data_IF_116589529735
#
_entry.id   IF_116589529735
#
_cell.length_a   1.000
_cell.length_b   1.000
_cell.length_c   1.000
_cell.angle_alpha   90.00
_cell.angle_beta   90.00
_cell.angle_gamma   90.00
#
_symmetry.space_group_name_H-M   'P 1'
#
loop_
_entity.id
_entity.type
_entity.pdbx_description
1 polymer ?
#
# COMPACT_ATOMS: atom_id res chain seq x y z
N UNK A 1 -29.19 8.53 3.98
CA UNK A 1 -28.27 8.44 5.47
C UNK A 1 -27.39 9.65 4.67
N UNK A 2 -27.75 11.10 5.52
CA UNK A 2 -26.85 11.78 5.28
C UNK A 2 -25.46 12.07 5.79
N UNK A 3 -24.29 11.94 4.96
CA UNK A 3 -22.94 11.80 5.50
C UNK A 3 -22.55 12.20 7.25
N UNK A 4 -23.80 13.91 7.40
CA UNK A 4 -23.65 14.22 8.75
C UNK A 4 -24.35 13.40 9.90
N UNK A 5 -24.93 12.17 9.73
CA UNK A 5 -25.52 11.30 10.47
C UNK A 5 -24.81 10.22 11.33
N UNK A 6 -23.49 10.07 10.31
CA UNK A 6 -22.51 8.94 10.01
C UNK A 6 -21.59 9.30 11.32
N UNK A 7 -21.16 10.67 11.44
CA UNK A 7 -20.23 10.70 12.14
C UNK A 7 -21.04 10.96 13.97
N UNK A 8 -22.36 10.86 14.11
CA UNK A 8 -22.65 10.29 15.54
C UNK A 8 -23.26 9.00 15.64
N UNK A 9 -22.25 8.15 15.08
CA UNK A 9 -21.87 7.11 15.67
C UNK A 9 -21.23 6.61 17.06
N UNK A 10 -21.94 6.23 18.10
CA UNK A 10 -21.05 7.01 19.27
C UNK A 10 -20.01 5.79 19.74
N UNK A 11 -18.71 6.22 19.88
CA UNK A 11 -18.08 5.98 19.97
C UNK A 11 -17.24 4.69 19.95
N UNK A 12 -18.21 4.02 20.91
CA UNK A 12 -17.97 2.50 21.04
C UNK A 12 -17.90 1.82 19.83
N UNK A 13 -18.68 2.12 19.11
CA UNK A 13 -19.22 1.16 17.80
C UNK A 13 -18.13 1.40 17.17
N UNK A 14 -17.19 2.41 16.66
CA UNK A 14 -16.32 2.65 15.65
C UNK A 14 -15.26 1.91 16.91
N UNK A 15 -14.91 1.73 17.57
CA UNK A 15 -13.82 1.26 18.33
C UNK A 15 -14.25 -0.56 18.25
N UNK A 16 -15.18 -0.71 17.97
CA UNK A 16 -15.64 -2.41 17.90
C UNK A 16 -15.16 -2.47 16.62
N UNK A 17 -15.26 -1.43 15.22
CA UNK A 17 -15.16 -1.48 14.31
C UNK A 17 -13.04 -2.08 13.86
N UNK A 18 -13.37 -0.91 14.46
CA UNK A 18 -11.59 -0.87 14.29
C UNK A 18 -10.66 -2.07 14.76
N UNK A 19 -11.26 -2.39 16.17
CA UNK A 19 -10.39 -3.85 16.77
C UNK A 19 -11.03 -4.78 15.95
N UNK A 20 -11.71 -4.95 15.14
CA UNK A 20 -12.39 -6.27 14.28
C UNK A 20 -11.56 -6.21 13.07
N UNK A 21 -11.44 -4.91 12.80
CA UNK A 21 -10.03 -4.73 11.37
C UNK A 21 -9.04 -5.50 11.71
N UNK A 22 -8.38 -4.47 12.79
CA UNK A 22 -7.04 -5.18 13.60
C UNK A 22 -7.04 -6.29 14.05
N UNK A 23 -7.66 -7.12 14.34
CA UNK A 23 -7.44 -8.58 14.92
C UNK A 23 -7.38 -9.18 13.26
N UNK A 24 -8.54 -8.83 12.72
CA UNK A 24 -8.62 -9.85 10.85
C UNK A 24 -7.40 -9.76 10.26
N UNK A 25 -6.95 -8.58 10.22
CA UNK A 25 -5.66 -8.15 9.45
C UNK A 25 -4.63 -8.04 10.12
N UNK A 26 -4.21 -8.54 11.23
CA UNK A 26 -3.74 -9.61 12.13
C UNK A 26 -3.35 -10.98 11.89
N UNK A 27 -4.64 -11.56 11.61
CA UNK A 27 -4.50 -12.92 11.53
C UNK A 27 -4.04 -13.32 10.15
N UNK A 28 -4.99 -12.01 8.83
CA UNK A 28 -4.42 -12.70 7.70
C UNK A 28 -2.65 -12.64 7.48
N UNK A 29 -2.04 -11.51 8.28
CA UNK A 29 -0.44 -11.13 8.41
C UNK A 29 -0.05 -12.69 8.70
N UNK A 30 -0.35 -13.33 10.17
CA UNK A 30 0.15 -14.10 11.28
C UNK A 30 0.05 -15.33 9.84
N UNK A 31 -1.12 -15.66 9.53
CA UNK A 31 -1.13 -16.53 7.99
C UNK A 31 -0.73 -16.80 7.17
N UNK A 32 -0.23 -15.21 6.44
CA UNK A 32 0.62 -15.13 5.30
C UNK A 32 1.79 -15.57 5.91
N UNK A 33 2.38 -14.94 6.81
CA UNK A 33 4.03 -15.71 7.66
C UNK A 33 4.00 -16.76 7.37
N UNK A 34 2.93 -17.17 8.17
CA UNK A 34 3.56 -19.13 8.34
C UNK A 34 3.36 -19.64 6.56
N UNK A 35 2.86 -19.13 6.35
CA UNK A 35 2.37 -19.56 4.47
C UNK A 35 3.85 -19.61 4.23
N UNK A 36 4.50 -18.20 3.86
CA UNK A 36 5.79 -17.79 3.55
C UNK A 36 7.10 -18.76 4.32
N UNK A 37 6.82 -18.69 5.64
CA UNK A 37 8.02 -19.76 6.36
C UNK A 37 7.61 -21.58 5.86
N UNK A 38 6.49 -21.93 5.70
CA UNK A 38 6.50 -23.24 5.27
C UNK A 38 7.08 -22.87 3.53
N UNK A 39 6.58 -22.24 3.07
CA UNK A 39 6.97 -22.35 1.40
C UNK A 39 8.56 -22.04 1.52
N UNK A 40 9.38 -21.82 2.36
CA UNK A 40 10.33 -21.24 2.33
C UNK A 40 11.22 -22.90 2.61
N UNK A 41 10.64 -23.30 3.62
CA UNK A 41 10.96 -24.67 4.11
C UNK A 41 11.19 -25.82 2.88
N UNK A 42 10.30 -25.86 2.76
CA UNK A 42 9.35 -26.72 1.67
C UNK A 42 10.29 -26.81 -0.08
N UNK A 43 10.20 -25.54 -0.60
CA UNK A 43 10.93 -24.89 -1.67
C UNK A 43 12.82 -24.48 -1.39
N UNK A 44 13.21 -24.58 -0.11
CA UNK A 44 14.52 -24.37 -0.46
C UNK A 44 14.97 -23.22 -0.82
N UNK A 45 16.08 -22.40 -0.78
CA UNK A 45 16.16 -21.08 -1.32
C UNK A 45 16.15 -20.51 -2.67
N UNK A 46 16.59 -21.62 -3.77
CA UNK A 46 16.56 -21.07 -4.95
C UNK A 46 14.90 -21.22 -5.03
N UNK A 47 14.16 -22.04 -4.58
CA UNK A 47 12.53 -22.69 -5.35
C UNK A 47 11.72 -21.39 -5.04
N UNK A 48 12.04 -21.02 -3.73
CA UNK A 48 11.55 -19.30 -3.13
C UNK A 48 11.80 -18.55 -3.56
N UNK A 49 12.96 -18.19 -3.97
CA UNK A 49 13.97 -17.36 -4.85
C UNK A 49 12.98 -16.62 -5.90
N UNK A 50 12.67 -17.98 -6.37
CA UNK A 50 11.48 -17.98 -8.04
C UNK A 50 9.94 -17.94 -7.60
N UNK A 51 9.67 -18.40 -6.92
CA UNK A 51 8.24 -17.85 -5.98
C UNK A 51 8.08 -16.48 -5.29
N UNK A 52 9.57 -15.56 -4.82
CA UNK A 52 9.26 -14.91 -4.57
C UNK A 52 9.22 -13.55 -5.67
N UNK A 53 10.14 -13.98 -6.28
CA UNK A 53 10.12 -13.39 -8.02
C UNK A 53 8.97 -13.08 -8.55
N UNK A 54 7.86 -14.39 -8.76
CA UNK A 54 6.62 -14.06 -9.27
C UNK A 54 5.82 -12.83 -8.60
N UNK A 55 6.26 -12.78 -6.70
CA UNK A 55 5.22 -11.70 -6.17
C UNK A 55 5.90 -10.32 -6.53
N UNK A 56 7.24 -10.72 -6.82
CA UNK A 56 8.18 -8.63 -7.16
C UNK A 56 7.15 -8.58 -8.44
N UNK A 57 6.98 -9.58 -8.91
CA UNK A 57 6.86 -8.93 -11.05
C UNK A 57 4.91 -8.47 -10.26
N UNK A 58 3.79 -9.36 -9.50
CA UNK A 58 2.71 -9.06 -9.35
C UNK A 58 2.72 -7.42 -8.78
N UNK A 59 3.96 -7.14 -7.34
CA UNK A 59 3.74 -5.81 -7.10
C UNK A 59 4.49 -4.69 -8.03
N UNK A 60 5.16 -4.69 -9.20
CA UNK A 60 5.43 -4.03 -10.31
C UNK A 60 3.77 -3.76 -11.04
N UNK A 61 3.10 -5.00 -11.54
CA UNK A 61 2.15 -4.58 -11.87
C UNK A 61 0.91 -4.29 -10.96
N UNK A 62 0.74 -4.33 -10.11
CA UNK A 62 0.00 -3.69 -9.07
C UNK A 62 -0.09 -2.08 -9.08
N UNK A 63 0.86 -2.03 -8.71
CA UNK A 63 1.71 -0.04 -8.04
C UNK A 63 1.38 0.57 -9.53
N UNK A 64 1.33 -0.36 -10.96
CA UNK A 64 1.45 0.79 -12.08
C UNK A 64 -0.26 0.37 -12.57
N UNK A 65 -0.85 -0.72 -12.09
CA UNK A 65 -1.98 -0.74 -12.26
C UNK A 65 -3.26 0.02 -11.82
N UNK A 66 -2.87 0.01 -10.84
CA UNK A 66 -3.58 0.73 -9.42
C UNK A 66 -4.02 2.32 -9.64
N UNK A 67 -2.92 2.93 -10.21
CA UNK A 67 -2.81 4.19 -10.95
C UNK A 67 -2.61 5.21 -10.08
N UNK A 68 -1.87 4.65 -8.56
CA UNK A 68 -1.51 5.23 -7.05
C UNK A 68 -2.95 5.74 -6.68
N UNK A 69 -4.22 4.69 -7.16
CA UNK A 69 -5.47 5.07 -6.33
C UNK A 69 -5.59 4.36 -5.30
N UNK A 70 -4.74 3.53 -4.50
CA UNK A 70 -4.59 3.05 -3.31
C UNK A 70 -4.02 4.14 -2.59
N UNK A 71 -3.64 4.88 -3.10
CA UNK A 71 -3.03 6.75 -2.10
C UNK A 71 -4.23 7.22 -2.42
N UNK A 72 -4.68 8.26 -3.74
CA UNK A 72 -5.44 9.33 -4.03
C UNK A 72 -7.08 8.94 -3.55
N UNK A 73 -7.65 7.79 -4.06
CA UNK A 73 -9.36 7.82 -4.37
C UNK A 73 -10.09 7.56 -3.30
N UNK A 74 -9.64 6.95 -2.32
CA UNK A 74 -10.26 7.29 -0.48
C UNK A 74 -9.97 9.14 -0.57
N UNK A 75 -9.67 9.80 -0.75
CA UNK A 75 -9.97 11.39 -0.59
C UNK A 75 -10.64 11.76 -1.66
N UNK A 76 -11.03 11.26 -2.95
CA UNK A 76 -11.34 11.51 -4.25
C UNK A 76 -12.77 11.44 -4.09
N UNK A 77 -12.89 9.67 -3.26
CA UNK A 77 -14.23 9.65 -3.46
C UNK A 77 -15.18 10.24 -1.53
N UNK A 78 -14.36 10.38 -0.83
CA UNK A 78 -14.54 11.56 0.22
C UNK A 78 -15.17 13.03 -0.09
N UNK A 79 -13.96 13.69 -0.95
CA UNK A 79 -14.25 15.17 -1.08
C UNK A 79 -15.21 15.39 -2.85
N UNK A 80 -15.57 14.39 -3.37
CA UNK A 80 -16.53 14.67 -4.48
C UNK A 80 -17.84 14.34 -4.45
N UNK A 81 -18.97 15.14 -4.58
CA UNK A 81 -20.36 15.01 -4.80
C UNK A 81 -20.63 14.01 -5.75
N UNK A 82 -20.25 13.30 -6.71
CA UNK A 82 -20.23 12.48 -7.53
C UNK A 82 -19.88 11.19 -7.46
N UNK A 83 -19.80 10.52 -5.87
CA UNK A 83 -18.92 9.11 -5.55
C UNK A 83 -18.66 8.12 -6.64
N UNK A 84 -20.35 8.13 -7.17
CA UNK A 84 -20.20 6.75 -8.14
C UNK A 84 -19.75 7.07 -9.47
N UNK A 85 -19.64 8.25 -9.98
CA UNK A 85 -19.05 8.17 -11.01
C UNK A 85 -17.38 8.68 -11.19
N UNK A 86 -16.91 9.45 -10.05
CA UNK A 86 -15.69 8.73 -9.60
C UNK A 86 -15.08 7.35 -9.55
N UNK A 87 -15.88 6.83 -8.78
CA UNK A 87 -15.31 5.13 -9.09
C UNK A 87 -15.56 4.33 -9.75
N UNK A 88 -16.77 4.89 -11.20
CA UNK A 88 -16.37 4.37 -12.11
C UNK A 88 -15.51 4.83 -12.94
N UNK A 89 -15.19 5.90 -13.61
CA UNK A 89 -14.07 6.89 -13.68
C UNK A 89 -12.78 5.92 -13.53
N UNK A 90 -12.65 6.08 -12.03
CA UNK A 90 -11.62 4.98 -11.53
C UNK A 90 -11.02 3.72 -12.09
N UNK A 91 -12.26 3.02 -12.35
CA UNK A 91 -12.38 1.84 -13.29
C UNK A 91 -11.62 1.75 -13.96
N UNK A 92 -12.09 2.75 -15.28
CA UNK A 92 -12.11 2.84 -16.38
C UNK A 92 -10.21 3.32 -16.72
N UNK A 93 -9.76 4.36 -16.07
CA UNK A 93 -8.46 4.04 -15.79
C UNK A 93 -7.35 3.29 -15.15
N UNK A 94 -7.81 2.43 -14.21
CA UNK A 94 -7.30 1.66 -13.80
C UNK A 94 -7.50 0.35 -14.49
N UNK A 95 -8.41 0.02 -15.69
CA UNK A 95 -8.60 -1.28 -16.82
C UNK A 95 -7.95 -0.87 -18.14
N UNK A 96 -7.81 0.37 -18.47
CA UNK A 96 -7.01 1.26 -19.42
C UNK A 96 -5.20 0.91 -19.34
N UNK A 97 -4.64 1.34 -18.01
CA UNK A 97 -3.21 1.15 -17.83
C UNK A 97 -3.06 -0.07 -16.97
N UNK A 98 -3.89 -0.97 -16.59
CA UNK A 98 -3.64 -2.46 -16.06
C UNK A 98 -3.66 -2.79 -17.67
N UNK A 99 -4.23 -2.84 -18.83
CA UNK A 99 -3.92 -3.14 -20.20
C UNK A 99 -2.72 -3.08 -20.49
N UNK A 100 -1.94 -1.69 -20.23
CA UNK A 100 -0.74 -1.30 -21.34
C UNK A 100 0.53 -1.81 -20.25
N UNK A 101 0.32 -1.94 -18.63
CA UNK A 101 1.16 -2.53 -17.84
C UNK A 101 1.25 -3.84 -18.22
N UNK A 102 0.06 -4.84 -18.54
CA UNK A 102 0.11 -6.02 -18.74
C UNK A 102 0.95 -7.04 -20.58
N UNK A 103 0.85 -5.73 -20.63
CA UNK A 103 1.18 -5.89 -22.65
C UNK A 103 2.64 -5.77 -22.29
N UNK A 104 3.12 -4.30 -21.53
CA UNK A 104 4.77 -4.29 -21.51
C UNK A 104 5.21 -5.70 -20.96
N UNK A 105 4.53 -6.09 -19.78
CA UNK A 105 5.28 -6.74 -18.80
C UNK A 105 5.05 -8.18 -19.55
N UNK A 106 4.19 -8.70 -20.42
CA UNK A 106 4.14 -9.57 -21.61
C UNK A 106 5.58 -9.47 -22.46
N UNK A 107 5.52 -8.56 -22.69
CA UNK A 107 6.34 -8.26 -23.89
C UNK A 107 7.92 -8.19 -23.65
N UNK A 108 8.43 -7.72 -21.82
CA UNK A 108 9.27 -8.15 -21.75
C UNK A 108 10.22 -9.39 -20.93
N UNK A 109 8.62 -10.20 -20.44
CA UNK A 109 8.71 -11.66 -20.35
C UNK A 109 9.17 -12.52 -21.40
N UNK A 110 8.95 -12.17 -22.40
CA UNK A 110 8.83 -12.78 -23.87
C UNK A 110 10.81 -12.63 -23.99
N UNK A 111 10.92 -11.30 -23.91
CA UNK A 111 12.47 -10.82 -24.15
C UNK A 111 13.68 -11.49 -23.39
N UNK A 112 13.03 -12.58 -22.74
CA UNK A 112 13.88 -13.22 -21.87
C UNK A 112 13.91 -12.31 -20.38
N UNK A 113 13.45 -11.46 -20.06
CA UNK A 113 13.53 -10.81 -18.98
C UNK A 113 13.17 -11.28 -17.63
N UNK A 114 12.84 -12.67 -17.70
CA UNK A 114 12.48 -13.07 -15.87
C UNK A 114 13.55 -14.16 -15.62
N UNK A 115 13.26 -14.45 -13.68
CA UNK A 115 13.99 -15.74 -13.41
C UNK A 115 12.97 -16.14 -12.81
N UNK A 116 13.11 -17.14 -14.18
CA UNK A 116 12.20 -18.10 -13.42
C UNK A 116 10.88 -19.03 -15.00
N UNK A 117 11.14 -18.36 -15.76
CA UNK A 117 10.55 -18.48 -16.98
C UNK A 117 9.63 -17.44 -17.17
N UNK A 118 8.81 -17.89 -18.15
CA UNK A 118 7.33 -17.06 -18.43
C UNK A 118 6.06 -17.43 -17.93
N UNK A 119 5.73 -18.18 -17.94
CA UNK A 119 5.12 -18.95 -16.95
C UNK A 119 4.98 -18.52 -15.37
N UNK A 120 5.96 -18.74 -14.69
CA UNK A 120 6.17 -17.60 -13.49
C UNK A 120 5.61 -15.91 -13.37
N UNK A 121 6.34 -15.18 -14.21
CA UNK A 121 5.93 -14.39 -14.74
C UNK A 121 4.84 -13.98 -14.66
N UNK A 122 3.69 -14.73 -15.56
CA UNK A 122 2.82 -14.54 -15.84
C UNK A 122 1.50 -14.72 -14.78
N UNK A 123 2.08 -15.96 -14.07
CA UNK A 123 1.23 -15.44 -12.83
C UNK A 123 1.29 -14.66 -11.85
N UNK A 124 2.25 -13.95 -11.88
CA UNK A 124 2.92 -12.66 -11.11
C UNK A 124 2.05 -11.49 -11.55
N UNK A 125 2.04 -11.60 -13.02
CA UNK A 125 0.85 -10.27 -13.62
C UNK A 125 -0.60 -10.77 -13.30
N UNK A 126 -0.55 -11.76 -13.77
CA UNK A 126 -2.34 -11.84 -13.56
C UNK A 126 -2.70 -11.77 -11.45
N UNK A 127 -1.84 -12.02 -10.61
CA UNK A 127 -1.99 -11.50 -9.41
C UNK A 127 -1.98 -10.32 -8.86
N UNK A 128 -1.10 -9.17 -9.88
CA UNK A 128 -0.72 -8.15 -9.74
C UNK A 128 -2.06 -7.31 -10.06
N UNK A 129 -2.56 -7.75 -11.11
CA UNK A 129 -3.96 -7.18 -11.91
C UNK A 129 -5.08 -7.28 -11.04
N UNK A 130 -5.64 -8.43 -10.39
CA UNK A 130 -6.09 -8.93 -9.60
C UNK A 130 -6.32 -8.07 -8.34
N UNK A 131 -5.37 -7.72 -7.25
CA UNK A 131 -5.15 -6.87 -6.31
C UNK A 131 -5.36 -5.71 -6.99
N UNK A 132 -4.87 -4.66 -7.82
CA UNK A 132 -5.22 -3.69 -8.43
C UNK A 132 -6.67 -3.35 -8.53
N UNK A 133 -7.32 -4.79 -8.84
CA UNK A 133 -8.64 -3.86 -9.54
C UNK A 133 -9.25 -4.26 -7.59
N UNK A 134 -8.80 -4.40 -6.93
CA UNK A 134 -9.88 -4.49 -5.63
C UNK A 134 -10.45 -3.12 -5.40
N UNK A 135 -12.00 -3.18 -5.28
CA UNK A 135 -12.52 -1.48 -5.02
C UNK A 135 -12.59 -1.31 -3.35
N UNK A 136 -11.13 -1.63 -2.88
CA UNK A 136 -10.71 -1.68 -1.55
C UNK A 136 -11.20 0.19 -0.75
N UNK A 137 -10.59 1.18 -2.12
CA UNK A 137 -10.83 2.68 -1.01
C UNK A 137 -12.46 2.86 -1.13
N UNK A 138 -13.16 2.13 -2.24
CA UNK A 138 -14.97 1.93 -1.19
C UNK A 138 -15.33 1.91 -0.04
N UNK A 139 -14.90 0.55 0.32
CA UNK A 139 -15.18 0.32 1.76
C UNK A 139 -14.43 1.20 2.60
N UNK A 140 -13.34 1.69 2.48
CA UNK A 140 -12.60 2.92 3.26
C UNK A 140 -13.43 3.89 3.38
N UNK A 141 -13.87 4.57 2.16
CA UNK A 141 -14.55 5.49 2.05
C UNK A 141 -15.90 5.75 2.48
N UNK A 142 -16.78 4.62 2.85
CA UNK A 142 -18.11 3.85 3.49
C UNK A 142 -17.69 3.66 5.21
N UNK A 143 -16.11 3.60 5.80
CA UNK A 143 -15.95 3.33 6.85
C UNK A 143 -16.60 1.44 6.90
N UNK A 144 -16.78 1.04 5.99
CA UNK A 144 -16.59 -0.85 6.31
C UNK A 144 -15.63 -1.58 5.52
N UNK A 145 -14.75 -0.81 6.25
CA UNK A 145 -12.79 -1.56 6.30
C UNK A 145 -13.15 -3.15 6.79
N UNK A 146 -14.41 -3.44 8.22
CA UNK A 146 -14.79 -4.54 8.47
C UNK A 146 -14.95 -5.76 7.32
N UNK A 147 -15.66 -5.53 6.36
CA UNK A 147 -15.84 -6.43 5.14
C UNK A 147 -14.54 -6.73 4.76
N UNK A 148 -14.04 -5.93 3.96
CA UNK A 148 -12.71 -6.15 3.50
C UNK A 148 -11.69 -6.85 3.75
N UNK A 149 -11.28 -6.83 5.35
CA UNK A 149 -10.72 -7.69 6.33
C UNK A 149 -11.09 -8.87 6.43
N UNK A 150 -12.58 -9.19 6.41
CA UNK A 150 -12.98 -10.75 6.95
C UNK A 150 -12.97 -11.50 5.54
N UNK A 151 -13.05 -10.76 4.06
CA UNK A 151 -12.63 -11.42 2.67
C UNK A 151 -11.46 -12.07 2.85
N UNK A 152 -10.19 -11.04 2.72
CA UNK A 152 -9.28 -11.57 2.91
C UNK A 152 -8.76 -12.42 3.92
N UNK A 153 -9.56 -12.58 5.18
CA UNK A 153 -9.22 -13.36 6.06
C UNK A 153 -9.41 -14.34 5.40
N UNK A 154 -10.66 -14.59 5.08
CA UNK A 154 -11.32 -15.86 4.55
C UNK A 154 -10.47 -16.51 3.30
N UNK A 155 -10.24 -15.30 1.89
CA UNK A 155 -9.03 -15.72 1.04
C UNK A 155 -7.73 -16.39 1.66
N UNK A 156 -7.22 -15.98 2.35
CA UNK A 156 -5.77 -16.24 2.97
C UNK A 156 -6.15 -17.98 3.60
N UNK A 157 -7.21 -18.01 4.25
CA UNK A 157 -7.40 -19.44 4.86
C UNK A 157 -7.47 -20.16 3.68
N UNK A 158 -8.17 -19.90 2.93
CA UNK A 158 -8.08 -20.93 1.84
C UNK A 158 -7.01 -20.97 1.00
N UNK A 159 -6.26 -19.90 0.61
CA UNK A 159 -4.58 -19.79 -0.07
C UNK A 159 -3.82 -20.57 0.94
N UNK A 160 -3.66 -20.88 1.95
CA UNK A 160 -2.84 -21.29 3.01
C UNK A 160 -3.28 -22.82 3.06
N UNK A 161 -4.79 -23.30 3.03
CA UNK A 161 -5.03 -24.77 2.92
C UNK A 161 -4.27 -25.11 1.27
N UNK A 162 -4.65 -24.55 0.27
CA UNK A 162 -4.33 -24.63 -1.01
C UNK A 162 -2.67 -24.87 -1.49
N UNK A 163 -2.03 -23.72 -0.55
CA UNK A 163 -0.63 -23.96 -0.54
C UNK A 163 0.22 -25.66 0.01
N UNK A 164 -0.45 -25.26 1.15
CA UNK A 164 -0.02 -26.34 1.99
C UNK A 164 -0.34 -27.65 1.42
N UNK A 165 -1.91 -28.04 0.81
CA UNK A 165 -1.77 -29.38 -0.06
C UNK A 165 -1.00 -29.40 -1.45
N UNK A 166 -0.88 -28.40 -1.97
CA UNK A 166 -0.16 -28.42 -3.25
C UNK A 166 0.98 -28.57 -3.19
N UNK A 167 1.73 -27.93 -2.60
CA UNK A 167 3.28 -27.84 -2.36
C UNK A 167 3.95 -28.82 -1.32
N UNK A 168 2.37 -29.38 -0.27
CA UNK A 168 3.13 -30.64 0.52
C UNK A 168 2.98 -31.81 -0.49
N UNK A 169 2.60 -31.54 -1.35
CA UNK A 169 2.15 -32.97 -2.16
C UNK A 169 3.59 -32.90 -3.44
N UNK A 170 4.72 -32.26 -3.53
CA UNK A 170 5.79 -32.28 -3.84
C UNK A 170 6.54 -30.44 -4.65
N UNK A 171 7.48 -30.00 -4.55
CA UNK A 171 8.04 -28.88 -4.87
C UNK A 171 7.25 -28.29 -6.32
N UNK A 172 7.35 -29.30 -7.23
CA UNK A 172 7.15 -29.18 -8.54
C UNK A 172 5.82 -28.74 -8.55
N UNK A 173 4.54 -28.50 -7.71
CA UNK A 173 3.56 -27.50 -7.65
C UNK A 173 3.48 -26.17 -6.90
N UNK A 174 4.74 -25.72 -6.71
CA UNK A 174 4.51 -24.32 -7.19
C UNK A 174 3.90 -23.28 -7.50
N UNK A 175 3.94 -23.31 -9.32
CA UNK A 175 3.66 -22.67 -9.51
C UNK A 175 1.84 -22.81 -9.58
N UNK A 176 1.24 -23.94 -9.76
CA UNK A 176 0.21 -24.08 -9.08
C UNK A 176 -0.66 -23.76 -7.77
N UNK A 177 0.74 -23.29 -6.62
CA UNK A 177 0.20 -22.96 -5.32
C UNK A 177 0.08 -21.48 -6.13
N UNK A 178 0.97 -20.44 -6.68
CA UNK A 178 0.90 -18.81 -7.30
C UNK A 178 -0.80 -19.13 -7.85
N UNK A 179 -0.98 -19.80 -8.63
CA UNK A 179 -2.12 -20.00 -9.36
C UNK A 179 -3.38 -19.64 -8.72
N UNK A 180 -3.57 -20.72 -7.54
CA UNK A 180 -4.49 -20.33 -6.46
C UNK A 180 -4.93 -19.58 -5.82
N UNK A 181 -3.50 -18.95 -5.54
CA UNK A 181 -3.51 -17.42 -5.11
C UNK A 181 -4.46 -16.02 -5.96
N UNK A 182 -3.84 -16.63 -6.81
CA UNK A 182 -4.38 -15.59 -8.24
C UNK A 182 -5.68 -15.78 -8.14
N UNK A 183 -6.27 -17.21 -8.50
CA UNK A 183 -7.43 -17.12 -8.13
C UNK A 183 -8.69 -16.84 -7.87
N UNK A 184 -8.08 -17.24 -5.96
CA UNK A 184 -8.71 -17.20 -4.77
C UNK A 184 -9.06 -15.80 -4.83
N UNK A 185 -7.98 -15.05 -5.29
CA UNK A 185 -7.72 -13.24 -4.76
C UNK A 185 -8.54 -12.65 -6.18
N UNK A 186 -8.66 -13.11 -7.33
CA UNK A 186 -10.13 -13.23 -8.34
C UNK A 186 -11.25 -13.75 -7.93
N UNK A 187 -11.71 -14.17 -7.27
CA UNK A 187 -12.94 -14.62 -6.86
C UNK A 187 -13.39 -13.65 -5.55
N UNK A 188 -12.75 -13.23 -4.51
CA UNK A 188 -12.45 -12.37 -3.90
C UNK A 188 -12.55 -11.04 -3.99
N UNK A 189 -12.54 -10.54 -5.44
CA UNK A 189 -12.49 -9.24 -5.87
C UNK A 189 -13.92 -9.33 -6.80
N UNK A 190 -14.18 -10.55 -7.23
CA UNK A 190 -15.66 -10.39 -7.60
C UNK A 190 -16.57 -10.72 -6.75
N UNK A 191 -16.14 -11.04 -5.60
CA UNK A 191 -17.54 -10.59 -4.55
C UNK A 191 -17.61 -9.19 -3.66
N UNK A 192 -16.21 -8.62 -3.52
CA UNK A 192 -16.31 -7.70 -3.16
C UNK A 192 -17.33 -6.64 -4.15
N UNK A 193 -16.86 -6.25 -5.71
CA UNK A 193 -17.72 -5.97 -6.71
C UNK A 193 -18.60 -6.08 -6.79
N UNK A 194 -19.29 -7.48 -6.09
CA UNK A 194 -21.04 -7.65 -6.09
C UNK A 194 -21.46 -6.93 -5.18
N UNK A 195 -21.08 -6.85 -4.00
CA UNK A 195 -20.99 -6.13 -3.02
C UNK A 195 -21.38 -4.31 -3.04
N UNK A 196 -20.81 -3.65 -3.93
CA UNK A 196 -20.28 -2.62 -4.53
C UNK A 196 -21.46 -2.34 -5.07
N UNK A 197 -21.48 -3.28 -5.99
CA UNK A 197 -22.74 -2.80 -6.97
C UNK A 197 -24.27 -3.07 -6.28
N UNK A 198 -24.18 -3.81 -5.40
CA UNK A 198 -25.38 -3.66 -4.16
C UNK A 198 -25.96 -2.20 -3.68
N UNK A 199 -24.30 -1.19 -3.34
CA UNK A 199 -24.32 -0.45 -2.23
C UNK A 199 -24.30 0.97 -3.40
N UNK A 200 -23.81 0.98 -4.42
CA UNK A 200 -23.68 2.10 -5.54
C UNK A 200 -24.02 1.58 -7.14
N UNK A 201 -24.82 2.72 -8.06
CA UNK A 201 -24.93 2.14 -9.48
C UNK A 201 -23.84 2.79 -10.05
N UNK A 202 -22.76 1.81 -10.84
CA UNK A 202 -22.19 1.44 -11.03
C UNK A 202 -22.45 2.23 -12.61
N UNK A 203 -22.22 3.56 -13.75
CA UNK A 203 -23.01 3.73 -14.52
C UNK A 203 -21.76 4.12 -15.93
N UNK A 204 -21.29 2.92 -16.40
CA UNK A 204 -20.55 3.35 -17.57
C UNK A 204 -20.90 4.28 -19.04
N UNK A 205 -22.31 4.56 -18.91
CA UNK A 205 -23.13 5.24 -19.87
C UNK A 205 -23.16 6.57 -19.18
N UNK A 206 -22.40 6.96 -18.04
CA UNK A 206 -22.90 8.48 -17.39
C UNK A 206 -22.03 9.45 -18.22
N UNK A 207 -22.09 10.39 -18.30
CA UNK A 207 -21.88 11.42 -19.94
C UNK A 207 -20.87 11.94 -18.84
N UNK A 208 -20.70 11.92 -17.49
CA UNK A 208 -19.77 12.52 -16.59
C UNK A 208 -17.97 11.80 -16.59
N UNK A 209 -18.10 10.68 -16.95
CA UNK A 209 -17.61 9.71 -16.93
C UNK A 209 -16.52 9.63 -17.25
N UNK A 210 -16.14 10.41 -18.62
CA UNK A 210 -15.08 11.30 -19.16
C UNK A 210 -14.67 12.14 -18.14
N UNK A 211 -15.06 12.78 -17.99
CA UNK A 211 -14.81 14.54 -17.09
C UNK A 211 -14.03 13.72 -16.10
N UNK A 212 -14.82 13.23 -15.37
CA UNK A 212 -14.31 12.73 -13.98
C UNK A 212 -12.51 11.37 -13.83
N UNK A 213 -12.72 11.03 -15.60
CA UNK A 213 -11.45 10.05 -15.75
C UNK A 213 -10.88 11.49 -15.96
N UNK A 214 -10.94 12.61 -16.77
CA UNK A 214 -9.97 13.11 -17.49
C UNK A 214 -9.70 14.02 -15.91
N UNK A 215 -10.19 14.43 -14.89
CA UNK A 215 -9.82 15.04 -13.59
C UNK A 215 -9.24 14.02 -12.63
N UNK A 216 -9.32 13.12 -12.30
CA UNK A 216 -8.27 12.26 -11.96
C UNK A 216 -7.62 11.78 -12.32
N UNK A 217 -7.25 11.79 -13.31
CA UNK A 217 -5.83 11.87 -14.53
C UNK A 217 -5.19 13.07 -14.07
N UNK A 218 -5.38 14.17 -14.61
CA UNK A 218 -5.24 15.56 -13.97
C UNK A 218 -4.26 15.89 -12.79
N UNK A 219 -5.37 15.59 -11.74
CA UNK A 219 -4.90 15.42 -9.95
C UNK A 219 -4.21 15.24 -9.68
N UNK A 220 -4.03 13.90 -10.04
CA UNK A 220 -3.43 12.55 -9.99
C UNK A 220 -2.40 11.98 -10.34
N UNK A 221 -2.00 12.65 -11.66
CA UNK A 221 -0.71 12.32 -12.66
C UNK A 221 0.56 12.20 -11.73
N UNK A 222 0.57 13.36 -10.54
CA UNK A 222 1.98 13.21 -10.07
C UNK A 222 2.26 11.70 -9.14
N UNK A 223 1.16 11.61 -8.55
CA UNK A 223 1.16 10.14 -7.68
C UNK A 223 1.36 9.30 -8.44
N UNK A 224 0.66 9.06 -9.38
CA UNK A 224 0.70 8.12 -10.62
C UNK A 224 2.47 8.22 -11.45
N UNK A 225 2.70 8.85 -11.36
CA UNK A 225 3.88 9.42 -11.90
C UNK A 225 5.17 8.55 -11.05
N UNK A 226 5.14 9.02 -9.58
CA UNK A 226 5.47 8.90 -8.54
C UNK A 226 6.07 7.25 -8.34
N UNK A 227 5.09 6.78 -8.69
CA UNK A 227 4.81 5.26 -8.52
C UNK A 227 6.03 4.51 -9.42
N UNK A 228 6.18 4.97 -10.55
CA UNK A 228 7.58 4.40 -11.52
C UNK A 228 8.35 4.74 -10.66
N UNK A 229 8.62 5.96 -10.06
CA UNK A 229 9.66 5.86 -9.47
C UNK A 229 10.00 5.44 -8.42
N UNK A 230 8.72 4.99 -7.03
CA UNK A 230 9.25 4.02 -6.43
C UNK A 230 9.56 2.32 -6.77
N UNK A 231 8.96 2.37 -7.72
CA UNK A 231 9.36 0.96 -8.76
C UNK A 231 10.95 0.86 -8.90
N UNK A 232 11.79 1.65 -9.07
CA UNK A 232 13.35 1.84 -9.49
C UNK A 232 13.95 1.67 -8.42
N UNK A 233 12.87 2.25 -6.76
CA UNK A 233 13.77 1.48 -5.59
C UNK A 233 14.27 -0.19 -5.52
N UNK A 234 13.32 -0.94 -6.35
CA UNK A 234 13.26 -2.62 -6.39
C UNK A 234 14.48 -2.74 -7.45
N UNK A 235 14.97 -2.01 -7.67
CA UNK A 235 15.96 -2.25 -9.27
C UNK A 235 17.22 -3.36 -8.31
N UNK A 236 17.30 -2.79 -6.56
CA UNK A 236 17.94 -3.62 -5.93
C UNK A 236 17.48 -5.31 -5.75
N UNK A 237 16.65 -5.45 -5.71
CA UNK A 237 15.83 -6.64 -5.70
C UNK A 237 16.19 -7.34 -6.80
N UNK A 238 15.79 -6.68 -8.41
CA UNK A 238 16.37 -7.36 -9.57
C UNK A 238 17.47 -7.25 -9.63
N UNK A 239 18.95 -7.21 -8.99
CA UNK A 239 20.29 -7.26 -9.27
C UNK A 239 20.00 -8.51 -8.13
N UNK A 240 20.08 -8.55 -7.05
CA UNK A 240 20.27 -9.57 -6.25
C UNK A 240 19.48 -11.08 -7.21
N UNK A 241 18.54 -10.78 -7.57
CA UNK A 241 17.65 -12.05 -8.31
C UNK A 241 18.50 -12.43 -9.68
N UNK A 242 19.67 -11.79 -10.15
CA UNK A 242 20.57 -11.54 -11.68
C UNK A 242 21.86 -12.17 -10.88
N UNK A 243 22.03 -11.96 -9.64
CA UNK A 243 23.29 -12.64 -8.89
C UNK A 243 22.87 -13.70 -8.33
N UNK A 244 21.95 -14.52 -8.43
CA UNK A 244 21.20 -15.65 -7.99
C UNK A 244 20.05 -16.08 -7.12
N UNK A 245 19.27 -17.16 -7.53
CA UNK A 245 17.87 -17.25 -6.53
C UNK A 245 18.02 -17.29 -4.97
N UNK A 246 19.07 -18.15 -4.50
CA UNK A 246 19.19 -18.29 -3.35
C UNK A 246 18.99 -16.84 -2.48
N UNK A 247 20.55 -15.55 -2.91
CA UNK A 247 20.77 -14.99 -2.28
C UNK A 247 19.19 -14.09 -2.20
N UNK A 248 18.66 -13.74 -3.56
CA UNK A 248 17.43 -13.27 -3.43
C UNK A 248 16.11 -13.99 -2.38
N UNK A 249 16.29 -15.45 -2.45
CA UNK A 249 15.56 -15.91 -1.58
C UNK A 249 15.47 -15.47 -0.05
N UNK A 250 17.24 -15.49 0.45
CA UNK A 250 17.79 -14.89 1.85
C UNK A 250 16.75 -13.73 1.94
N UNK A 251 17.38 -12.86 1.20
CA UNK A 251 16.59 -11.42 1.20
C UNK A 251 14.91 -10.98 1.23
N UNK A 252 14.58 -11.66 0.31
CA UNK A 252 12.64 -12.17 0.59
C UNK A 252 12.29 -12.40 1.60
N UNK A 253 12.76 -13.50 2.18
CA UNK A 253 12.91 -13.97 3.48
C UNK A 253 12.27 -13.38 4.86
N UNK A 254 13.79 -12.27 5.04
CA UNK A 254 13.50 -11.49 5.77
C UNK A 254 12.72 -10.68 5.58
N UNK A 255 12.54 -9.95 4.29
CA UNK A 255 11.38 -8.61 3.78
C UNK A 255 10.20 -9.23 4.03
N UNK A 256 9.58 -10.52 3.81
CA UNK A 256 8.53 -11.00 4.12
C UNK A 256 8.16 -10.65 5.50
N UNK A 257 9.28 -10.97 6.70
CA UNK A 257 8.41 -10.57 7.93
C UNK A 257 8.84 -9.29 8.45
N UNK A 258 9.53 -8.66 7.53
CA UNK A 258 9.10 -6.87 7.69
C UNK A 258 7.28 -6.51 6.74
N UNK A 259 7.06 -7.26 6.11
CA UNK A 259 6.39 -7.24 5.30
C UNK A 259 4.34 -7.18 6.38
N UNK A 260 4.88 -8.30 7.50
CA UNK A 260 3.94 -8.47 8.37
C UNK A 260 3.78 -7.47 9.40
N UNK A 261 4.77 -6.45 9.65
CA UNK A 261 4.84 -5.53 10.38
C UNK A 261 4.04 -4.28 9.82
N UNK A 262 4.52 -4.09 8.56
CA UNK A 262 4.14 -3.51 7.64
C UNK A 262 2.33 -3.09 7.71
N UNK A 263 2.17 -4.23 7.36
CA UNK A 263 0.77 -4.53 7.50
C UNK A 263 -0.11 -4.35 8.46
N UNK A 264 0.17 -4.75 10.12
CA UNK A 264 -0.09 -4.28 11.11
C UNK A 264 0.02 -2.32 10.90
N UNK A 265 0.92 -1.75 10.33
CA UNK A 265 1.05 -0.56 10.37
C UNK A 265 0.04 0.15 9.53
N UNK A 266 0.03 -0.64 8.60
CA UNK A 266 -1.10 0.37 7.44
C UNK A 266 -2.16 0.08 7.80
N UNK A 267 -2.43 -0.81 8.60
CA UNK A 267 -4.35 -0.70 9.77
C UNK A 267 -4.36 0.12 10.48
N UNK A 268 -3.57 0.63 11.40
CA UNK A 268 -3.63 1.49 12.37
C UNK A 268 -3.44 2.84 11.48
N UNK A 269 -2.29 3.22 10.46
CA UNK A 269 -2.66 4.11 9.33
C UNK A 269 -3.86 4.77 9.06
N UNK A 270 -4.66 3.48 8.40
CA UNK A 270 -5.42 3.70 7.79
C UNK A 270 -7.11 3.56 8.83
N UNK A 271 -7.06 3.51 9.68
CA UNK A 271 -7.50 4.19 11.08
C UNK A 271 -8.08 5.52 10.88
N UNK A 272 -6.79 6.19 10.93
CA UNK A 272 -6.80 8.05 10.52
C UNK A 272 -6.97 8.38 9.16
N UNK A 273 -6.73 7.60 7.99
CA UNK A 273 -6.88 7.99 6.95
C UNK A 273 -8.33 9.32 7.39
N UNK A 274 -9.68 9.01 7.31
CA UNK A 274 -10.28 9.94 7.13
C UNK A 274 -9.82 11.36 7.78
N UNK A 275 -9.30 11.15 8.88
CA UNK A 275 -9.23 12.17 9.48
C UNK A 275 -8.22 13.45 9.23
N UNK A 276 -7.45 12.72 8.62
CA UNK A 276 -6.49 13.40 8.02
C UNK A 276 -6.73 14.20 6.74
N UNK A 277 -7.94 13.27 6.19
CA UNK A 277 -7.96 13.74 4.83
C UNK A 277 -9.27 15.11 5.13
N UNK A 278 -10.00 15.22 6.20
CA UNK A 278 -10.56 16.11 6.47
C UNK A 278 -10.03 17.35 7.33
N UNK A 279 -8.74 17.01 8.03
CA UNK A 279 -7.83 17.98 8.53
C UNK A 279 -6.92 18.78 7.47
N UNK A 280 -6.75 18.37 6.10
CA UNK A 280 -5.98 18.63 5.26
C UNK A 280 -7.40 18.87 4.33
N UNK A 281 -8.27 19.22 4.35
CA UNK A 281 -9.74 19.52 3.54
C UNK A 281 -9.14 21.30 3.62
N UNK A 282 -9.48 22.07 2.71
CA UNK A 282 -9.17 23.53 2.75
C UNK A 282 -10.07 24.18 4.13
N UNK A 283 -9.61 25.19 4.74
CA UNK A 283 -10.38 26.02 5.60
C UNK A 283 -9.58 25.53 6.77
N UNK A 284 -8.96 24.46 6.88
CA UNK A 284 -8.51 24.03 8.59
C UNK A 284 -7.29 25.20 8.64
N UNK A 285 -7.37 25.53 9.76
CA UNK A 285 -6.16 26.28 10.45
C UNK A 285 -4.64 25.74 10.42
N UNK A 286 -3.33 25.76 9.49
CA UNK A 286 -2.03 24.84 9.43
C UNK A 286 -1.63 24.68 10.89
N UNK A 287 -1.81 25.46 12.03
CA UNK A 287 -1.16 25.01 13.32
C UNK A 287 -2.07 23.88 14.06
N UNK A 288 -3.53 23.64 13.59
CA UNK A 288 -4.65 22.22 13.72
C UNK A 288 -3.96 21.51 13.00
N UNK A 289 -3.53 21.56 11.37
CA UNK A 289 -3.22 20.38 11.36
C UNK A 289 -1.88 19.55 11.59
N UNK A 290 -0.97 20.77 11.83
CA UNK A 290 0.51 20.54 12.31
C UNK A 290 0.67 19.91 13.85
N UNK A 291 -0.16 20.02 14.92
CA UNK A 291 -0.79 19.53 16.05
C UNK A 291 -1.36 17.85 15.82
N UNK A 292 -2.56 17.99 15.05
CA UNK A 292 -2.48 16.56 14.62
C UNK A 292 -1.71 15.59 13.73
N UNK A 293 -1.08 15.83 12.94
CA UNK A 293 -0.11 15.24 12.57
C UNK A 293 1.23 14.83 13.21
N UNK A 294 1.43 15.84 14.71
CA UNK A 294 2.83 15.48 15.27
C UNK A 294 2.26 14.32 16.21
N UNK A 295 1.04 14.45 16.63
CA UNK A 295 -0.04 13.25 17.29
C UNK A 295 0.35 12.14 17.25
N UNK A 296 -0.58 11.90 15.66
CA UNK A 296 -0.57 10.77 14.42
C UNK A 296 0.72 10.43 14.85
N UNK A 297 1.78 10.90 14.09
CA UNK A 297 3.57 10.93 13.87
C UNK A 297 3.84 10.24 15.28
N UNK A 298 3.63 10.78 16.29
CA UNK A 298 3.95 9.81 17.80
C UNK A 298 3.06 8.62 17.83
N UNK A 299 2.00 8.59 17.75
CA UNK A 299 1.29 6.89 18.23
C UNK A 299 2.05 6.42 16.92
N UNK A 300 1.58 6.58 15.93
CA UNK A 300 2.01 5.79 14.97
C UNK A 300 3.83 5.21 15.06
N UNK A 301 4.65 6.06 15.29
CA UNK A 301 6.11 5.66 15.80
C UNK A 301 5.98 4.26 17.01
N UNK A 302 5.31 5.36 17.88
CA UNK A 302 5.39 4.60 19.18
C UNK A 302 5.03 3.00 18.69
N UNK A 303 3.32 2.99 18.43
CA UNK A 303 3.12 1.34 17.50
C UNK A 303 4.31 0.97 17.15
N UNK A 304 4.71 1.53 16.16
CA UNK A 304 5.53 0.59 15.02
C UNK A 304 6.83 0.04 15.61
N UNK A 305 6.91 0.96 16.79
CA UNK A 305 8.50 0.72 17.63
C UNK A 305 7.89 -1.11 18.35
N UNK A 306 6.86 -0.73 18.97
CA UNK A 306 6.35 -2.00 19.96
C UNK A 306 5.89 -3.29 18.84
N UNK A 307 5.66 -3.31 17.77
CA UNK A 307 5.53 -4.01 16.78
C UNK A 307 7.12 -4.42 16.25
N UNK A 308 7.96 -3.59 16.05
CA UNK A 308 9.61 -3.79 15.43
C UNK A 308 10.38 -4.93 16.16
N UNK A 309 10.45 -4.09 17.51
CA UNK A 309 11.22 -4.38 18.63
C UNK A 309 11.29 -6.07 18.99
N UNK A 310 10.39 -6.62 18.88
CA UNK A 310 10.34 -7.56 19.23
C UNK A 310 11.14 -8.52 18.91
N UNK A 311 11.16 -8.64 16.89
CA UNK A 311 11.44 -8.84 15.83
C UNK A 311 12.79 -8.93 15.73
N UNK A 312 13.46 -7.72 15.87
CA UNK A 312 14.73 -7.13 15.73
C UNK A 312 15.69 -7.90 17.16
N UNK A 313 14.69 -8.52 18.20
CA UNK A 313 16.08 -9.53 19.10
C UNK A 313 15.33 -10.88 18.83
N UNK A 314 14.01 -11.19 18.16
CA UNK A 314 14.02 -12.64 18.25
C UNK A 314 14.03 -13.06 17.20
N UNK A 315 13.36 -12.34 15.99
CA UNK A 315 13.69 -12.98 14.67
C UNK A 315 14.73 -13.44 13.96
N UNK A 316 15.82 -13.29 14.06
CA UNK A 316 17.23 -14.32 14.22
C UNK A 316 17.00 -15.54 14.70
N UNK A 317 16.42 -15.45 16.03
CA UNK A 317 16.47 -16.90 16.11
C UNK A 317 15.14 -17.73 16.23
N UNK A 318 14.22 -16.92 15.41
CA UNK A 318 12.91 -17.50 14.97
C UNK A 318 13.16 -18.34 13.69
N UNK A 319 13.93 -17.30 12.79
CA UNK A 319 13.93 -17.97 11.35
C UNK A 319 15.24 -19.18 11.70
N UNK A 320 16.36 -19.62 12.07
CA UNK A 320 16.63 -20.62 12.90
C UNK A 320 15.97 -21.60 13.51
N UNK A 321 15.50 -21.24 14.31
CA UNK A 321 14.25 -22.17 14.65
C UNK A 321 13.81 -22.92 13.33
N UNK A 322 12.69 -22.09 12.45
CA UNK A 322 11.97 -22.88 11.63
C UNK A 322 12.88 -23.43 11.05
N UNK A 323 13.76 -23.00 10.40
CA UNK A 323 14.79 -22.90 8.62
C UNK A 323 16.02 -23.18 8.95
N UNK A 324 16.24 -23.74 9.91
CA UNK A 324 17.97 -24.70 10.35
C UNK A 324 18.48 -24.76 9.29
N UNK A 325 19.92 -23.74 9.33
CA UNK A 325 21.22 -23.69 8.19
C UNK A 325 20.70 -23.85 6.81
N UNK A 326 19.40 -23.26 6.08
CA UNK A 326 18.97 -22.31 5.24
C UNK A 326 18.73 -21.38 4.86
N UNK A 327 19.39 -20.62 5.98
CA UNK A 327 19.20 -19.07 5.71
C UNK A 327 19.73 -17.92 6.34
N UNK A 328 20.84 -18.65 6.42
CA UNK A 328 21.81 -17.78 7.76
C UNK A 328 22.07 -16.10 7.32
N UNK A 329 22.28 -15.71 6.36
CA UNK A 329 22.16 -14.52 6.29
C UNK A 329 20.87 -13.34 6.84
N UNK A 330 19.72 -14.26 6.73
CA UNK A 330 18.76 -13.99 6.64
C UNK A 330 18.39 -13.06 7.85
N UNK A 331 18.37 -13.33 9.16
CA UNK A 331 18.61 -13.05 10.52
C UNK A 331 19.38 -11.86 10.18
N UNK A 332 20.14 -11.52 10.12
CA UNK A 332 21.27 -10.32 9.66
C UNK A 332 20.46 -9.19 9.08
N UNK A 333 19.84 -9.66 7.70
CA UNK A 333 19.39 -8.67 7.20
C UNK A 333 18.49 -8.37 7.35
N UNK A 334 17.44 -9.60 8.77
CA UNK A 334 15.81 -9.07 9.24
C UNK A 334 16.38 -7.96 9.98
N UNK A 335 17.45 -7.81 10.77
CA UNK A 335 17.56 -7.01 11.57
C UNK A 335 17.87 -5.23 11.54
N UNK A 336 18.44 -5.40 9.77
CA UNK A 336 18.30 -3.88 9.00
C UNK A 336 17.31 -3.66 8.80
N UNK A 337 16.59 -4.68 8.14
CA UNK A 337 14.98 -4.27 7.45
C UNK A 337 14.33 -4.18 9.04
N UNK A 338 14.36 -4.34 9.96
CA UNK A 338 13.28 -4.09 11.04
C UNK A 338 13.44 -2.18 11.24
N UNK A 339 14.92 -1.85 10.94
CA UNK A 339 15.04 -0.53 10.98
C UNK A 339 14.75 0.16 10.01
N UNK A 340 13.98 -0.58 8.74
CA UNK A 340 13.54 0.04 7.21
C UNK A 340 11.49 0.19 7.79
N UNK A 341 11.59 -1.21 8.89
CA UNK A 341 9.82 -1.58 8.73
C UNK A 341 9.64 -0.47 10.13
N UNK A 342 10.54 0.03 11.20
CA UNK A 342 10.65 1.14 11.69
C UNK A 342 9.94 2.68 11.03
N UNK A 343 10.69 2.66 10.28
CA UNK A 343 10.67 4.10 9.30
C UNK A 343 9.24 4.03 8.33
N UNK A 344 9.06 2.91 8.02
CA UNK A 344 7.44 3.08 7.29
C UNK A 344 6.41 3.48 7.79
N UNK A 345 6.24 3.26 9.04
CA UNK A 345 4.75 3.54 10.21
C UNK A 345 4.83 4.85 9.74
N UNK A 346 6.09 6.01 10.58
CA UNK A 346 5.72 7.14 10.21
C UNK A 346 5.70 7.91 9.14
N UNK A 347 6.18 7.24 8.07
CA UNK A 347 6.28 7.42 6.46
C UNK A 347 4.74 7.35 6.03
N UNK A 348 3.74 6.37 6.22
CA UNK A 348 2.77 6.29 5.60
C UNK A 348 1.83 7.37 6.29
N UNK A 349 1.89 7.81 8.06
CA UNK A 349 1.37 9.16 8.53
C UNK A 349 1.79 10.16 7.52
N UNK A 350 2.80 10.74 6.89
CA UNK A 350 3.42 11.76 6.20
C UNK A 350 3.55 11.79 4.66
N UNK A 351 3.19 10.47 3.97
CA UNK A 351 2.01 10.51 2.84
C UNK A 351 0.80 10.68 2.78
N UNK A 352 -0.05 10.45 3.75
CA UNK A 352 -1.33 10.67 3.86
C UNK A 352 -1.28 12.68 4.07
N UNK A 353 -0.79 12.87 4.72
CA UNK A 353 -0.53 14.59 4.97
C UNK A 353 -0.34 15.42 3.32
N UNK A 354 0.94 14.82 3.23
CA UNK A 354 1.17 15.64 2.10
C UNK A 354 0.38 14.98 0.26
N UNK A 355 -0.40 14.20 0.62
CA UNK A 355 -1.27 13.67 -0.65
C UNK A 355 -2.71 14.68 -0.18
N UNK A 356 -2.46 14.86 0.84
CA UNK A 356 -3.80 15.66 1.89
C UNK A 356 -3.84 17.14 1.51
N UNK A 357 -2.85 17.68 1.80
CA UNK A 357 -2.52 19.03 1.35
C UNK A 357 -2.13 19.46 -0.39
N UNK A 358 -2.28 18.23 -1.29
CA UNK A 358 -2.39 18.42 -2.70
C UNK A 358 -0.42 19.03 -2.68
N UNK A 359 0.15 18.33 -2.23
CA UNK A 359 1.38 18.65 -2.51
C UNK A 359 2.18 17.18 -3.27
N UNK A 360 1.50 16.78 -3.95
CA UNK A 360 1.73 15.47 -5.12
C UNK A 360 2.87 15.79 -5.78
N UNK A 361 3.06 16.93 -6.52
CA UNK A 361 4.56 17.32 -6.94
C UNK A 361 5.87 17.07 -6.39
N UNK A 362 5.90 18.04 -5.00
CA UNK A 362 6.95 17.61 -4.36
C UNK A 362 6.73 15.59 -3.95
N UNK A 363 5.65 15.16 -3.50
CA UNK A 363 5.80 14.01 -3.57
C UNK A 363 6.19 12.99 -5.07
N UNK A 364 6.29 13.82 -5.97
CA UNK A 364 6.67 13.01 -7.46
C UNK A 364 8.13 13.56 -7.23
N UNK A 365 8.58 14.72 -6.92
CA UNK A 365 10.06 15.05 -7.24
C UNK A 365 10.99 13.98 -5.64
N UNK A 366 10.49 14.00 -4.90
CA UNK A 366 10.88 13.30 -3.38
C UNK A 366 11.47 11.38 -4.23
N UNK A 367 9.95 11.13 -4.74
CA UNK A 367 9.94 9.55 -5.59
C UNK A 367 11.08 9.53 -6.34
N UNK A 368 11.24 10.75 -7.07
CA UNK A 368 12.27 10.06 -8.38
C UNK A 368 13.73 10.48 -8.40
N UNK A 369 13.60 11.26 -6.65
CA UNK A 369 15.31 11.55 -6.39
C UNK A 369 15.41 10.50 -5.54
N UNK A 370 14.81 9.69 -4.85
CA UNK A 370 15.31 7.94 -4.73
C UNK A 370 14.90 7.18 -5.52
N UNK A 371 14.20 7.25 -6.41
CA UNK A 371 14.24 6.28 -7.67
C UNK A 371 15.47 6.24 -8.29
N UNK A 372 16.08 7.73 -8.59
CA UNK A 372 17.04 8.12 -9.31
C UNK A 372 18.64 7.49 -7.72
N UNK A 373 18.58 7.62 -6.91
CA UNK A 373 19.57 7.23 -6.14
C UNK A 373 19.19 5.98 -6.33
N UNK A 374 18.01 5.07 -5.85
CA UNK A 374 18.37 3.22 -5.39
C UNK A 374 19.27 3.15 -7.17
N UNK A 375 18.87 3.68 -7.95
CA UNK A 375 19.23 3.31 -9.42
C UNK A 375 20.78 4.05 -9.87
N UNK A 376 21.28 4.64 -9.06
CA UNK A 376 22.88 5.09 -9.29
C UNK A 376 23.44 4.05 -8.13
N UNK A 377 22.75 3.83 -7.19
CA UNK A 377 23.48 3.49 -5.89
C UNK A 377 23.68 1.90 -5.79
N UNK A 378 22.62 0.84 -6.23
CA UNK A 378 22.96 0.12 -6.21
C UNK A 378 23.51 -0.96 -6.95
N UNK A 379 24.18 -0.67 -8.45
CA UNK A 379 24.57 -1.41 -9.37
C UNK A 379 26.54 -1.60 -8.96
N UNK A 380 26.35 0.18 -8.11
CA UNK A 380 27.85 -0.15 -7.19
C UNK A 380 27.81 -0.95 -5.86
N UNK A 381 26.79 -0.84 -5.77
CA UNK A 381 26.98 -1.47 -4.37
C UNK A 381 26.11 -3.29 -3.66
N UNK A 382 25.24 -3.42 -4.83
CA UNK A 382 25.19 -4.63 -4.78
C UNK A 382 26.51 -5.76 -5.13
N UNK A 383 26.99 -5.76 -5.77
CA UNK A 383 28.30 -6.67 -6.53
C UNK A 383 29.20 -6.59 -5.35
N UNK A 384 29.45 -5.81 -4.21
CA UNK A 384 30.40 -5.63 -3.24
C UNK A 384 29.83 -6.31 -1.92
N UNK A 385 28.63 -6.04 -1.21
CA UNK A 385 27.85 -6.18 0.16
C UNK A 385 26.39 -7.14 -0.69
N UNK A 386 25.96 -7.39 -1.66
CA UNK A 386 24.97 -8.61 -1.79
C UNK A 386 23.76 -7.84 -1.25
N UNK A 387 23.29 -8.77 -0.44
CA UNK A 387 21.66 -8.52 0.17
C UNK A 387 21.19 -7.41 1.11
N UNK A 388 22.35 -6.79 1.96
CA UNK A 388 23.04 -6.23 2.70
C UNK A 388 23.22 -4.60 2.07
N UNK A 389 23.24 -4.57 1.12
CA UNK A 389 23.72 -3.21 0.58
C UNK A 389 22.02 -2.54 -0.36
N UNK A 390 21.42 -3.65 -0.52
CA UNK A 390 19.22 -3.37 -0.83
C UNK A 390 18.88 -3.48 0.48
N UNK A 391 19.29 -3.77 1.46
CA UNK A 391 18.50 -3.96 2.94
C UNK A 391 18.75 -2.42 3.47
N UNK A 392 20.07 -2.40 3.33
CA UNK A 392 20.92 -0.35 3.37
C UNK A 392 20.03 0.33 2.66
N UNK A 393 19.58 0.00 1.82
CA UNK A 393 19.61 1.07 0.38
C UNK A 393 17.74 1.03 0.81
N UNK A 394 16.91 0.42 1.39
CA UNK A 394 16.12 0.54 1.62
C UNK A 394 15.48 1.49 2.64
N UNK A 395 16.18 1.21 3.95
CA UNK A 395 16.13 2.01 4.82
C UNK A 395 16.16 3.66 4.45
N UNK A 396 17.96 3.97 4.34
CA UNK A 396 18.48 5.22 4.07
C UNK A 396 17.81 6.00 2.71
N UNK A 397 17.09 5.20 1.55
CA UNK A 397 16.27 5.62 0.81
C UNK A 397 14.86 6.24 1.48
N UNK A 398 14.02 5.55 2.29
CA UNK A 398 12.87 5.56 3.00
C UNK A 398 13.12 6.91 3.83
N UNK A 399 14.21 6.93 4.96
CA UNK A 399 14.52 7.98 5.70
C UNK A 399 14.36 8.95 5.33
N UNK A 400 15.68 9.07 4.01
CA UNK A 400 15.38 10.33 3.80
C UNK A 400 14.37 10.98 3.09
N UNK A 401 13.69 10.25 1.94
CA UNK A 401 12.19 10.61 1.53
C UNK A 401 11.45 11.23 2.61
N UNK A 402 11.26 10.37 3.79
CA UNK A 402 10.71 10.93 4.90
C UNK A 402 11.09 12.07 5.47
N UNK A 403 12.09 12.01 5.72
CA UNK A 403 12.73 13.63 6.43
C UNK A 403 12.39 14.68 5.50
N UNK A 404 12.58 14.53 4.19
CA UNK A 404 12.00 15.56 2.79
C UNK A 404 10.36 16.12 3.13
N UNK A 405 9.74 15.03 3.32
CA UNK A 405 8.31 15.31 3.11
C UNK A 405 8.01 16.19 4.20
N UNK A 406 8.57 15.48 5.65
CA UNK A 406 8.21 16.10 6.54
C UNK A 406 8.29 18.09 6.60
N UNK A 407 9.90 18.14 6.16
CA UNK A 407 10.18 19.46 5.40
C UNK A 407 8.88 20.02 4.70
N UNK A 408 8.31 19.81 3.55
CA UNK A 408 7.20 19.74 2.22
C UNK A 408 6.15 20.33 3.87
N UNK A 409 5.76 19.27 4.60
CA UNK A 409 4.46 19.73 4.88
C UNK A 409 4.80 21.15 6.18
N UNK A 410 5.70 20.85 6.91
CA UNK A 410 5.70 22.01 7.61
C UNK A 410 5.87 23.43 6.89
N UNK A 411 6.59 23.17 5.48
CA UNK A 411 6.44 24.84 4.98
C UNK A 411 5.08 24.86 4.29
N UNK A 412 4.13 24.07 4.08
CA UNK A 412 3.11 24.07 3.35
C UNK A 412 1.72 24.25 4.50
N UNK A 413 2.35 23.93 5.85
CA UNK A 413 1.37 24.48 7.19
C UNK A 413 2.10 25.93 7.76
N UNK A 414 2.54 26.72 7.20
CA UNK A 414 3.05 28.26 7.83
C UNK A 414 1.74 28.57 7.75
N UNK A 415 1.28 29.20 8.58
CA UNK A 415 0.39 30.34 8.54
C UNK A 415 1.13 31.47 7.76
N UNK A 416 0.63 32.37 6.51
CA UNK A 416 0.90 33.65 5.87
C UNK A 416 1.10 34.76 7.15
N UNK A 417 1.85 35.12 7.47
CA UNK A 417 2.40 35.80 8.67
C UNK A 417 2.16 37.59 8.16
N UNK A 418 1.66 37.69 7.00
CA UNK A 418 1.57 38.87 6.54
C UNK A 418 0.13 38.91 5.37
N UNK A 419 -1.06 38.31 6.04
CA UNK A 419 -2.60 38.56 5.75
C UNK A 419 -3.28 39.42 6.49
N UNK A 420 -2.87 41.18 5.85
CA UNK A 420 -2.78 42.15 6.53
C UNK A 420 -4.84 42.22 7.28
N UNK A 421 -4.75 42.15 8.87
CA UNK A 421 -5.88 42.26 9.54
C UNK A 421 -7.19 42.78 8.96
N UNK A 422 -6.97 44.51 8.11
CA UNK A 422 -7.81 45.01 7.62
C UNK A 422 -9.00 44.19 6.01
N UNK A 423 -8.70 42.96 6.01
CA UNK A 423 -9.89 42.27 5.48
C UNK A 423 -10.56 41.19 6.30
N UNK A 424 -10.80 41.44 7.64
CA UNK A 424 -11.69 40.95 8.13
C UNK A 424 -13.17 41.35 7.66
N UNK A 425 -13.86 40.89 6.55
CA UNK A 425 -14.83 40.91 6.22
C UNK A 425 -15.73 40.32 7.72
N UNK A 426 -16.52 40.99 8.70
CA UNK A 426 -17.14 40.24 9.33
C UNK A 426 -17.79 39.35 8.98
N UNK A 427 -17.37 38.10 9.79
CA UNK A 427 -17.97 36.85 9.84
C UNK A 427 -19.58 37.13 9.33
N UNK A 428 -20.22 36.33 8.11
CA UNK A 428 -21.58 36.34 7.86
C UNK A 428 -22.70 36.08 8.63
N UNK A 429 -23.25 37.03 9.59
CA UNK A 429 -24.11 36.83 11.08
C UNK A 429 -24.63 35.52 10.73
N UNK A 430 -24.10 34.91 11.69
CA UNK A 430 -24.62 33.48 11.97
C UNK A 430 -26.11 32.97 12.38
N UNK A 431 -26.92 34.46 12.18
CA UNK A 431 -28.61 34.66 12.51
C UNK A 431 -29.01 34.09 10.76
N UNK A 432 -28.26 34.48 10.14
CA UNK A 432 -28.48 34.80 8.58
C UNK A 432 -28.63 33.04 7.87
N UNK A 433 -28.60 32.15 8.80
CA UNK A 433 -28.18 30.86 7.67
C UNK A 433 -29.21 29.68 8.61
N UNK A 434 -29.85 30.38 9.27
CA UNK A 434 -31.09 29.68 10.67
C UNK A 434 -32.69 29.44 9.73
N UNK A 435 -32.74 30.18 8.88
CA UNK A 435 -34.04 31.02 8.28
C UNK A 435 -34.47 29.83 7.11
N UNK A 436 -33.39 29.52 6.41
CA UNK A 436 -34.05 28.74 5.16
C UNK A 436 -33.91 26.87 5.70
N UNK A 437 -35.10 27.02 6.35
CA UNK A 437 -36.33 25.63 6.48
C UNK A 437 -37.31 25.71 5.12
N UNK A 438 -36.25 24.51 4.73
CA UNK A 438 -38.05 23.88 3.57
C UNK A 438 -39.25 23.37 3.78
N UNK A 439 -40.50 24.21 4.26
CA UNK A 439 -41.52 24.09 4.42
C UNK A 439 -41.43 22.49 4.02
N UNK A 440 -42.22 22.23 4.48
CA UNK A 440 -42.60 20.17 4.07
C UNK A 440 -43.80 20.34 3.73
#
# INVERSE_FOLDING_TARGET
MSTREIFRLPGKRMLRIGASVMVCNYLVAIISGGINFYLAARLGEDGYGYYSYAMLISTFVFMVASFGAERTLVRDLIQSEHRSSVMTASIVLRMLIGAVATVAALIWLMAGGGVGGVWTGSMGILLGLAIAWSPNAWFDANREMHVVSLLQLAEKVLAGVAIVALVGSGPQYALAAIASVAVLRVVNSVVQWSLVRRQTRLDFRDERLWREAHGLWVDNRFVFLATFAMMLTYSGQMLLAKQGAANFGQFTLALQVITFMVVGQNQLARLFAPRAAEMTAAGCPGQATRRELMRQLAMVSIASLCLVAPVFFAGPWLIDLFLPGRYEHAGTLLQILCLYGFACGPALVINRFTIGLRQERWFFVIAVTRGALSLALYPLAVPLWGAYAVAWGYFINHLGAMSAQVVCILGATREPQDQPEHLEQPAPDAASLRDERPAA
#
